data_IF_618177172992
#
_entry.id   IF_618177172992
#
_cell.length_a   1.000
_cell.length_b   1.000
_cell.length_c   1.000
_cell.angle_alpha   90.00
_cell.angle_beta   90.00
_cell.angle_gamma   90.00
#
_symmetry.space_group_name_H-M   'P 1'
#
loop_
_entity.id
_entity.type
_entity.pdbx_description
1 polymer ?
#
# COMPACT_ATOMS: atom_id res chain seq x y z
N UNK A 1 -4.63 41.45 20.17
CA UNK A 1 -3.65 41.03 19.23
C UNK A 1 -4.11 39.83 18.91
N UNK A 2 -5.09 39.72 17.66
CA UNK A 2 -5.31 38.41 17.62
C UNK A 2 -4.46 37.82 16.21
N UNK A 3 -4.77 36.44 16.20
CA UNK A 3 -3.65 35.93 15.80
C UNK A 3 -4.09 35.39 14.83
N UNK A 4 -4.15 36.20 13.35
CA UNK A 4 -4.61 35.69 11.69
C UNK A 4 -4.06 34.22 11.39
N UNK A 5 -4.39 32.79 11.90
CA UNK A 5 -3.95 31.96 11.14
C UNK A 5 -5.18 31.92 9.93
N UNK A 6 -4.81 32.53 8.55
CA UNK A 6 -5.59 32.86 7.66
C UNK A 6 -5.12 31.24 7.49
N UNK A 7 -6.63 30.60 7.29
CA UNK A 7 -6.67 29.07 6.28
C UNK A 7 -6.43 29.37 5.03
N UNK A 8 -5.51 29.07 4.49
CA UNK A 8 -4.90 29.55 3.11
C UNK A 8 -5.82 28.05 1.93
N UNK A 9 -6.62 28.89 0.73
CA UNK A 9 -7.53 28.54 0.10
C UNK A 9 -7.63 27.24 -0.53
N UNK A 10 -8.68 26.71 -0.94
CA UNK A 10 -8.21 25.49 -2.04
C UNK A 10 -7.21 25.29 -2.51
N UNK A 11 -6.42 24.15 -2.52
CA UNK A 11 -5.25 23.75 -3.15
C UNK A 11 -4.96 23.78 -4.52
N UNK A 12 -4.04 25.02 -5.07
CA UNK A 12 -4.43 25.77 -6.35
C UNK A 12 -3.03 25.38 -7.14
N UNK A 13 -1.96 24.31 -5.97
CA UNK A 13 -0.54 24.08 -6.70
C UNK A 13 -0.72 22.30 -5.92
N UNK A 14 -0.32 21.94 -6.75
CA UNK A 14 -0.09 19.98 -6.82
C UNK A 14 1.07 19.98 -6.05
N UNK A 15 2.30 20.97 -5.98
CA UNK A 15 3.33 20.53 -5.26
C UNK A 15 2.87 21.27 -4.24
N UNK A 16 3.20 20.53 -3.26
CA UNK A 16 3.75 20.69 -1.56
C UNK A 16 4.87 22.01 -1.47
N UNK A 17 4.71 23.28 -0.37
CA UNK A 17 5.27 24.57 -0.43
C UNK A 17 6.67 24.12 -0.18
N UNK A 18 7.48 24.97 -0.97
CA UNK A 18 9.13 25.04 -1.11
C UNK A 18 9.78 24.88 0.31
N UNK A 19 10.80 23.54 0.79
CA UNK A 19 11.69 23.26 1.58
C UNK A 19 12.13 24.71 2.21
N UNK A 20 12.05 25.26 3.66
CA UNK A 20 13.28 26.04 4.59
C UNK A 20 14.38 25.29 4.64
N UNK A 21 15.76 25.77 4.78
CA UNK A 21 16.72 25.34 5.44
C UNK A 21 16.49 24.81 6.97
N UNK A 22 16.69 23.50 7.22
CA UNK A 22 16.77 22.80 8.50
C UNK A 22 15.35 22.26 8.88
N UNK A 23 14.15 21.89 8.22
CA UNK A 23 13.22 21.36 8.44
C UNK A 23 13.16 20.09 7.97
N UNK A 24 12.21 19.19 8.56
CA UNK A 24 12.54 17.71 8.43
C UNK A 24 11.85 17.62 6.93
N UNK A 25 12.02 16.10 6.40
CA UNK A 25 11.85 15.99 4.69
C UNK A 25 11.04 15.70 4.50
N UNK A 26 10.22 16.20 3.44
CA UNK A 26 8.80 16.23 3.02
C UNK A 26 8.25 14.71 2.50
N UNK A 27 7.33 14.28 3.76
CA UNK A 27 7.54 12.82 3.61
C UNK A 27 6.26 12.57 3.02
N UNK A 28 5.98 11.73 1.92
CA UNK A 28 4.74 11.22 1.57
C UNK A 28 4.27 9.63 1.53
N UNK A 29 3.36 9.74 2.56
CA UNK A 29 2.88 8.52 2.83
C UNK A 29 2.05 7.53 1.07
N UNK A 30 2.65 6.45 0.82
CA UNK A 30 1.85 6.12 -0.15
C UNK A 30 1.35 4.64 0.71
N UNK A 31 -0.13 4.55 0.48
CA UNK A 31 -0.92 3.01 1.36
C UNK A 31 -1.57 2.42 -0.32
N UNK A 32 -1.32 1.26 -0.52
CA UNK A 32 -1.16 0.75 -1.45
C UNK A 32 -2.57 -0.32 -1.42
N UNK A 33 -3.11 -0.48 -2.16
CA UNK A 33 -4.42 -1.87 -2.38
C UNK A 33 -3.72 -2.76 -1.53
N UNK A 34 -5.20 -3.87 -1.00
CA UNK A 34 -4.87 -4.96 -0.87
C UNK A 34 -5.91 -5.58 0.09
N UNK A 35 -6.91 -5.21 -0.04
CA UNK A 35 -7.95 -5.85 0.35
C UNK A 35 -7.82 -5.90 2.01
N UNK A 36 -8.78 -6.94 2.60
CA UNK A 36 -8.27 -7.35 3.80
C UNK A 36 -6.81 -6.87 4.61
N UNK A 37 -5.89 -7.16 3.62
CA UNK A 37 -4.60 -6.93 3.91
C UNK A 37 -4.03 -5.64 4.35
N UNK A 38 -5.03 -4.68 4.01
CA UNK A 38 -4.90 -3.41 4.56
C UNK A 38 -4.83 -3.40 6.26
N UNK A 39 -5.45 -3.82 6.80
CA UNK A 39 -5.24 -3.92 7.72
C UNK A 39 -4.11 -3.62 8.63
N UNK A 40 -3.23 -4.09 7.72
CA UNK A 40 -1.72 -3.90 8.31
C UNK A 40 -0.70 -2.63 8.04
N UNK A 41 -1.38 -1.42 6.98
CA UNK A 41 -1.84 -0.23 7.58
C UNK A 41 -1.67 0.70 8.58
N UNK A 42 -2.98 -0.20 9.44
CA UNK A 42 -2.79 0.57 10.47
C UNK A 42 -1.39 0.15 11.77
N UNK A 43 -0.95 -0.85 11.36
CA UNK A 43 0.24 -0.86 12.30
C UNK A 43 1.77 -0.56 11.96
N UNK A 44 1.38 0.20 10.60
CA UNK A 44 2.60 1.01 9.88
C UNK A 44 1.87 1.93 10.48
N UNK A 45 0.89 2.76 10.61
CA UNK A 45 0.50 4.03 11.10
C UNK A 45 1.57 3.90 12.59
N UNK A 46 0.81 2.71 13.60
CA UNK A 46 1.22 2.65 14.85
C UNK A 46 2.57 2.71 15.04
N UNK A 47 3.22 2.12 13.89
CA UNK A 47 5.06 2.61 14.23
C UNK A 47 5.50 3.64 14.04
N UNK A 48 4.62 4.43 12.93
CA UNK A 48 5.15 5.56 12.76
C UNK A 48 5.16 6.97 13.81
N UNK A 49 3.91 6.34 14.47
CA UNK A 49 3.67 7.22 15.57
C UNK A 49 4.55 6.87 16.62
N UNK A 50 4.56 5.97 16.80
CA UNK A 50 5.36 5.45 18.30
C UNK A 50 6.85 6.02 18.21
N UNK A 51 7.55 6.08 16.68
CA UNK A 51 9.01 6.51 16.02
C UNK A 51 8.83 7.89 15.89
N UNK A 52 7.60 8.67 16.09
CA UNK A 52 7.64 10.03 16.01
C UNK A 52 7.99 10.87 14.19
N UNK A 53 7.51 9.68 13.93
CA UNK A 53 7.57 10.02 11.97
C UNK A 53 6.68 10.50 11.55
N UNK A 54 6.52 12.05 10.79
CA UNK A 54 5.33 12.32 10.80
C UNK A 54 5.27 12.22 8.96
N UNK A 55 4.20 12.53 8.12
CA UNK A 55 4.29 12.67 7.46
C UNK A 55 3.31 13.59 6.78
N UNK A 56 3.38 14.21 5.36
CA UNK A 56 3.11 15.85 4.47
C UNK A 56 1.92 15.67 4.10
N UNK A 57 2.02 14.27 3.04
CA UNK A 57 0.72 14.05 2.36
C UNK A 57 0.13 12.75 2.09
N UNK A 58 -0.84 11.75 2.22
CA UNK A 58 -1.08 10.75 2.20
C UNK A 58 -1.77 10.42 0.10
N UNK A 59 -0.91 9.53 -0.23
CA UNK A 59 -1.47 8.54 -1.47
C UNK A 59 -2.35 7.45 -1.40
N UNK A 60 -3.53 6.85 -1.27
CA UNK A 60 -4.60 5.79 -0.59
C UNK A 60 -4.68 4.78 -2.56
N UNK A 61 -4.82 3.87 -2.23
CA UNK A 61 -5.27 3.01 -2.99
C UNK A 61 -6.18 1.69 -2.62
N UNK A 62 -7.44 1.72 -2.70
CA UNK A 62 -8.38 1.00 -2.81
C UNK A 62 -8.06 0.61 -1.06
N UNK A 63 -8.78 -0.25 -0.05
CA UNK A 63 -8.38 0.44 1.65
C UNK A 63 -7.47 1.18 1.94
N UNK A 64 -6.01 1.11 1.00
CA UNK A 64 -5.39 2.05 1.45
C UNK A 64 -6.23 3.61 1.08
N UNK A 65 -6.78 3.67 0.29
CA UNK A 65 -7.50 5.32 0.47
C UNK A 65 -8.64 5.21 1.45
N UNK A 66 -9.47 4.10 1.94
CA UNK A 66 -9.79 4.23 3.22
C UNK A 66 -9.21 4.53 4.84
N UNK A 67 -7.90 3.66 4.77
CA UNK A 67 -7.26 3.27 6.19
C UNK A 67 -6.41 5.47 6.08
N UNK A 68 -6.01 5.85 4.95
CA UNK A 68 -5.25 7.30 4.14
C UNK A 68 -5.91 8.38 4.60
N UNK A 69 -7.57 8.16 4.13
CA UNK A 69 -8.48 9.00 4.32
C UNK A 69 -8.84 9.21 5.58
N UNK A 70 -9.02 8.19 6.46
CA UNK A 70 -9.15 8.09 8.05
C UNK A 70 -8.04 8.97 8.82
N UNK A 71 -6.99 8.37 8.73
CA UNK A 71 -5.60 9.43 8.93
C UNK A 71 -5.41 10.89 8.50
N UNK A 72 -5.34 10.79 7.07
CA UNK A 72 -5.50 12.56 6.95
C UNK A 72 -6.45 13.31 7.48
N UNK A 73 -7.69 12.73 8.14
CA UNK A 73 -8.90 13.69 8.88
C UNK A 73 -8.25 13.33 10.41
N UNK A 74 -6.75 12.87 11.00
CA UNK A 74 -7.12 13.07 12.10
C UNK A 74 -7.56 11.97 13.17
N UNK A 75 -8.12 10.64 12.43
CA UNK A 75 -8.78 9.93 13.66
C UNK A 75 -7.80 9.29 13.88
N UNK A 76 -8.14 8.95 15.51
CA UNK A 76 -6.98 8.33 16.90
C UNK A 76 -6.86 6.64 15.56
N UNK A 77 -5.56 5.55 15.45
CA UNK A 77 -5.31 4.71 15.28
C UNK A 77 -6.08 3.41 16.19
N UNK A 78 -6.33 3.38 17.31
CA UNK A 78 -7.17 2.75 18.24
C UNK A 78 -8.62 2.80 17.95
N UNK A 79 -9.01 4.11 17.26
CA UNK A 79 -10.33 3.89 16.83
C UNK A 79 -10.22 3.44 15.46
N UNK A 80 -9.64 3.52 14.62
CA UNK A 80 -9.26 3.03 12.81
C UNK A 80 -9.38 1.34 13.35
N UNK A 81 -8.62 0.94 14.34
CA UNK A 81 -8.87 -0.52 14.38
C UNK A 81 -10.18 -0.61 14.81
N UNK A 82 -10.81 -0.18 15.73
CA UNK A 82 -11.93 -0.48 16.59
C UNK A 82 -13.04 -0.61 15.07
N UNK A 83 -12.96 0.08 14.22
CA UNK A 83 -13.23 0.49 13.34
C UNK A 83 -13.39 -0.64 12.22
N UNK A 84 -12.64 -0.92 11.49
CA UNK A 84 -11.74 -1.78 10.86
C UNK A 84 -12.23 -3.27 11.28
N UNK A 85 -11.84 -3.69 12.58
CA UNK A 85 -12.55 -5.03 12.89
C UNK A 85 -14.08 -4.98 13.81
N UNK A 86 -14.53 -4.26 13.48
CA UNK A 86 -16.26 -4.58 13.53
C UNK A 86 -16.61 -4.66 11.76
N UNK A 87 -16.27 -4.07 11.28
CA UNK A 87 -16.07 -4.12 9.73
C UNK A 87 -16.31 -5.83 9.24
N UNK A 88 -17.55 -6.37 9.44
CA UNK A 88 -17.84 -7.41 8.99
C UNK A 88 -17.74 -7.96 7.98
N UNK A 89 -17.43 -9.35 6.95
CA UNK A 89 -18.14 -9.32 6.12
C UNK A 89 -19.61 -9.02 5.47
N UNK A 90 -20.62 -8.93 6.32
CA UNK A 90 -22.05 -8.93 6.04
C UNK A 90 -22.23 -7.38 5.88
N UNK A 91 -21.58 -6.17 6.61
CA UNK A 91 -21.48 -4.75 6.66
C UNK A 91 -21.02 -4.37 4.98
N UNK A 92 -20.29 -4.76 4.21
CA UNK A 92 -19.59 -4.88 3.09
C UNK A 92 -20.75 -5.34 1.62
N UNK A 93 -20.67 -6.74 1.71
CA UNK A 93 -20.95 -7.40 1.01
C UNK A 93 -22.22 -8.01 1.05
N UNK A 94 -23.48 -7.24 1.50
CA UNK A 94 -24.84 -6.91 1.34
C UNK A 94 -25.45 -7.70 0.07
N UNK A 95 -25.72 -8.97 -0.75
CA UNK A 95 -25.74 -9.58 -1.74
C UNK A 95 -26.65 -8.81 -2.30
N UNK A 96 -26.88 -8.21 -3.78
CA UNK A 96 -27.58 -7.42 -4.54
C UNK A 96 -28.83 -8.40 -5.29
N UNK A 97 -29.35 -9.68 -4.05
CA UNK A 97 -30.15 -10.51 -4.18
C UNK A 97 -31.32 -10.42 -5.70
N UNK A 98 -31.78 -9.08 -5.10
CA UNK A 98 -32.93 -8.45 -6.15
C UNK A 98 -32.37 -8.17 -7.98
N UNK A 99 -31.60 -7.74 -8.19
CA UNK A 99 -30.43 -7.70 -9.38
C UNK A 99 -30.13 -8.81 -9.96
N UNK A 100 -29.53 -9.39 -9.03
CA UNK A 100 -28.96 -10.82 -9.67
C UNK A 100 -29.91 -12.05 -9.86
N UNK A 101 -31.27 -11.77 -9.18
CA UNK A 101 -32.17 -12.45 -10.02
C UNK A 101 -32.88 -11.83 -10.83
N UNK A 102 -32.95 -10.55 -11.02
CA UNK A 102 -33.98 -10.41 -12.53
C UNK A 102 -32.99 -9.98 -13.56
N UNK A 103 -31.38 -9.36 -13.38
CA UNK A 103 -30.63 -9.12 -14.59
C UNK A 103 -29.41 -10.64 -14.64
N UNK A 104 -30.22 -11.54 -13.39
CA UNK A 104 -28.20 -12.82 -13.63
C UNK A 104 -27.28 -11.91 -14.56
N UNK A 105 -26.68 -12.56 -15.39
CA UNK A 105 -25.13 -12.34 -15.65
C UNK A 105 -24.99 -10.98 -16.33
N UNK A 106 -26.20 -10.06 -16.41
CA UNK A 106 -26.09 -8.97 -16.71
C UNK A 106 -26.49 -7.87 -15.60
N UNK A 107 -26.13 -8.53 -14.62
CA UNK A 107 -26.29 -7.73 -13.20
C UNK A 107 -24.76 -6.71 -13.70
N UNK A 108 -24.54 -5.48 -13.25
CA UNK A 108 -23.16 -5.15 -13.20
C UNK A 108 -22.35 -5.01 -12.06
N UNK A 109 -23.33 -5.23 -11.08
CA UNK A 109 -22.56 -5.65 -9.82
C UNK A 109 -23.17 -6.92 -9.35
N UNK A 110 -22.39 -6.83 -7.84
CA UNK A 110 -22.98 -8.04 -6.90
C UNK A 110 -23.19 -7.38 -5.97
N UNK A 111 -23.03 -6.41 -5.59
CA UNK A 111 -23.41 -5.80 -3.84
C UNK A 111 -23.87 -4.25 -3.97
N UNK A 112 -24.92 -3.99 -3.13
CA UNK A 112 -25.13 -2.50 -3.78
C UNK A 112 -24.23 -1.51 -3.14
N UNK A 113 -24.03 -0.55 -3.95
CA UNK A 113 -22.88 0.13 -3.44
C UNK A 113 -23.23 1.53 -2.58
N UNK A 114 -24.84 1.68 -2.34
CA UNK A 114 -25.33 2.75 -1.65
C UNK A 114 -25.47 2.44 -0.02
N UNK A 115 -25.17 0.98 0.09
CA UNK A 115 -24.96 0.46 1.71
C UNK A 115 -23.60 1.00 1.79
N UNK A 116 -22.40 0.62 1.24
CA UNK A 116 -20.88 0.74 1.24
C UNK A 116 -20.94 2.17 1.29
N UNK A 117 -21.40 3.08 0.67
CA UNK A 117 -21.15 4.57 0.65
C UNK A 117 -21.85 5.37 2.12
N UNK A 118 -22.88 4.91 2.25
CA UNK A 118 -23.57 4.99 3.86
C UNK A 118 -22.50 4.59 5.16
N UNK A 119 -22.08 3.50 5.07
CA UNK A 119 -20.80 3.57 6.03
C UNK A 119 -19.28 4.13 5.51
N UNK A 120 -19.22 4.70 4.84
CA UNK A 120 -17.85 5.33 4.29
C UNK A 120 -18.31 6.64 5.27
N UNK A 121 -19.66 7.50 4.85
CA UNK A 121 -20.16 8.99 5.39
C UNK A 121 -19.82 8.05 7.58
N UNK A 122 -19.97 7.36 7.78
CA UNK A 122 -20.37 7.04 9.00
C UNK A 122 -18.95 7.15 9.98
N UNK A 123 -17.85 6.26 8.86
CA UNK A 123 -16.47 5.94 9.22
C UNK A 123 -15.82 7.04 8.98
N UNK A 124 -15.66 7.76 7.79
CA UNK A 124 -14.81 9.40 7.33
C UNK A 124 -15.24 10.21 8.52
N UNK A 125 -14.01 11.08 8.66
CA UNK A 125 -13.74 11.77 9.88
C UNK A 125 -14.61 13.38 9.42
N UNK A 126 -14.42 13.46 7.91
CA UNK A 126 -15.03 14.66 7.34
C UNK A 126 -15.78 14.60 5.89
N UNK A 127 -16.13 15.34 5.68
CA UNK A 127 -16.76 15.35 4.00
C UNK A 127 -16.21 15.75 2.74
N UNK A 128 -15.22 16.96 3.28
CA UNK A 128 -14.23 17.49 2.04
C UNK A 128 -12.96 16.84 2.09
N UNK A 129 -12.18 17.19 0.91
CA UNK A 129 -10.81 16.89 1.11
C UNK A 129 -9.88 17.98 1.75
N UNK A 130 -10.64 18.97 1.20
CA UNK A 130 -10.12 20.52 1.86
C UNK A 130 -9.81 20.45 3.27
N UNK A 131 -10.83 19.86 3.77
CA UNK A 131 -11.46 19.60 5.45
C UNK A 131 -10.15 18.92 6.49
N UNK A 132 -9.25 17.94 5.45
CA UNK A 132 -8.11 16.80 6.22
C UNK A 132 -7.13 17.84 6.72
N UNK A 133 -6.25 17.28 7.84
CA UNK A 133 -5.40 17.90 8.47
C UNK A 133 -3.92 17.88 7.36
N UNK A 134 -3.97 17.32 6.59
CA UNK A 134 -2.92 16.59 5.88
C UNK A 134 -3.79 16.53 4.23
N UNK A 135 -3.04 17.43 3.13
CA UNK A 135 -3.33 16.20 1.84
C UNK A 135 -3.89 15.43 1.39
N UNK A 136 -4.40 14.57 0.72
CA UNK A 136 -4.92 13.12 0.81
C UNK A 136 -5.43 13.21 -0.78
N UNK A 137 -4.73 12.23 -1.30
CA UNK A 137 -5.27 11.70 -2.68
C UNK A 137 -5.76 10.30 -2.92
N UNK A 138 -6.77 9.73 -3.23
CA UNK A 138 -7.89 8.97 -3.53
C UNK A 138 -7.31 8.72 -4.99
N UNK A 139 -6.60 7.55 -5.58
CA UNK A 139 -6.39 6.10 -6.57
C UNK A 139 -7.64 6.23 -6.95
N UNK A 140 -7.85 6.03 -8.36
CA UNK A 140 -8.79 5.44 -9.05
C UNK A 140 -8.83 5.45 -10.43
N UNK A 141 -9.30 4.79 -11.09
CA UNK A 141 -9.67 4.56 -12.71
C UNK A 141 -10.25 4.68 -13.55
N UNK A 142 -10.31 5.65 -14.50
CA UNK A 142 -11.33 6.14 -15.28
C UNK A 142 -11.47 5.09 -16.31
N UNK A 143 -12.94 4.43 -16.25
CA UNK A 143 -13.19 2.97 -17.22
C UNK A 143 -13.19 3.29 -18.80
N UNK A 144 -13.54 4.41 -18.95
CA UNK A 144 -13.63 5.20 -20.60
C UNK A 144 -12.40 5.36 -21.44
N UNK A 145 -10.76 5.17 -20.05
CA UNK A 145 -9.50 5.39 -20.68
C UNK A 145 -8.63 4.83 -20.12
N UNK A 146 -9.08 4.06 -19.76
CA UNK A 146 -8.16 2.91 -18.29
C UNK A 146 -6.78 3.86 -17.97
N UNK A 147 -7.08 5.52 -17.79
CA UNK A 147 -5.80 6.24 -16.91
C UNK A 147 -6.70 6.35 -15.78
N UNK A 148 -4.90 6.66 -14.75
CA UNK A 148 -5.34 6.46 -13.19
C UNK A 148 -6.05 8.10 -13.00
N UNK A 149 -6.59 8.37 -12.40
CA UNK A 149 -7.47 9.60 -11.54
C UNK A 149 -7.21 9.67 -10.03
N UNK A 150 -6.88 10.80 -9.63
CA UNK A 150 -6.53 10.77 -8.14
C UNK A 150 -7.47 12.38 -7.47
N UNK A 151 -9.00 11.15 -7.21
CA UNK A 151 -9.56 12.35 -6.34
C UNK A 151 -8.59 12.70 -4.88
N UNK A 152 -9.42 14.50 -4.55
CA UNK A 152 -8.64 15.15 -3.91
C UNK A 152 -7.44 16.26 -4.80
N UNK A 153 -7.31 16.23 -6.29
CA UNK A 153 -6.33 16.72 -7.07
C UNK A 153 -7.32 18.00 -7.87
N UNK A 154 -7.08 19.51 -7.88
CA UNK A 154 -7.39 20.44 -8.48
C UNK A 154 -8.70 19.88 -9.80
N UNK A 155 -9.64 20.52 -9.57
CA UNK A 155 -10.62 19.91 -11.02
C UNK A 155 -11.80 19.22 -10.30
N UNK A 156 -11.33 18.39 -9.04
CA UNK A 156 -12.20 17.57 -8.00
C UNK A 156 -12.63 17.97 -7.13
N UNK A 157 -13.31 19.43 -7.03
CA UNK A 157 -13.46 20.18 -5.44
C UNK A 157 -14.88 19.80 -5.24
N UNK A 158 -15.43 19.48 -6.29
CA UNK A 158 -17.00 19.24 -6.28
C UNK A 158 -17.25 17.43 -5.43
N UNK A 159 -16.28 16.69 -5.58
CA UNK A 159 -16.43 15.44 -5.39
C UNK A 159 -16.36 14.84 -3.70
N UNK A 160 -17.58 14.75 -2.56
CA UNK A 160 -16.98 14.78 -1.60
C UNK A 160 -16.15 13.27 -1.40
N UNK A 161 -15.19 13.30 -0.05
CA UNK A 161 -14.41 12.36 0.38
C UNK A 161 -14.71 11.11 0.09
N UNK A 162 -16.17 10.96 0.28
CA UNK A 162 -16.20 9.50 0.56
C UNK A 162 -16.84 8.72 -0.13
N UNK A 163 -17.11 9.60 -1.33
CA UNK A 163 -17.43 9.27 -3.10
C UNK A 163 -15.75 9.48 -3.84
N UNK A 164 -14.90 10.06 -3.37
CA UNK A 164 -13.47 9.36 -4.01
C UNK A 164 -12.89 7.57 -3.68
N UNK A 165 -13.67 7.87 -1.93
CA UNK A 165 -12.83 6.73 -1.37
C UNK A 165 -13.49 5.84 -2.19
N UNK A 166 -15.09 5.54 -1.97
CA UNK A 166 -15.94 4.71 -2.78
C UNK A 166 -15.27 4.42 -3.87
N UNK A 167 -15.36 5.42 -5.15
CA UNK A 167 -14.59 4.98 -6.37
C UNK A 167 -13.24 4.19 -6.41
N UNK A 168 -12.11 4.27 -5.59
CA UNK A 168 -11.29 3.97 -5.24
C UNK A 168 -11.14 2.72 -4.41
N UNK A 169 -11.97 2.49 -3.99
CA UNK A 169 -12.59 0.50 -3.58
C UNK A 169 -13.70 0.17 -4.13
N UNK A 170 -14.00 0.47 -5.32
CA UNK A 170 -15.22 -0.12 -6.45
C UNK A 170 -14.35 -1.08 -7.34
N UNK A 171 -14.22 -2.78 -6.35
CA UNK A 171 -13.69 -3.58 -7.36
C UNK A 171 -14.53 -4.45 -8.18
N UNK A 172 -14.02 -4.05 -9.33
CA UNK A 172 -14.59 -5.11 -10.50
C UNK A 172 -15.96 -6.27 -10.57
N UNK A 173 -17.08 -6.24 -10.73
CA UNK A 173 -17.66 -6.93 -10.07
C UNK A 173 -18.28 -7.27 -8.70
N UNK A 174 -17.86 -6.20 -7.69
CA UNK A 174 -18.39 -6.47 -6.75
C UNK A 174 -19.19 -5.42 -6.35
N UNK A 175 -18.89 -4.01 -6.79
CA UNK A 175 -19.35 -2.99 -6.62
C UNK A 175 -20.05 -2.04 -7.87
N UNK A 176 -20.79 -1.19 -7.75
CA UNK A 176 -21.54 -0.23 -9.36
C UNK A 176 -20.00 0.65 -9.58
N UNK A 177 -19.59 0.87 -10.49
CA UNK A 177 -18.40 2.30 -10.52
C UNK A 177 -19.01 3.16 -10.55
N UNK A 178 -18.26 4.06 -9.72
CA UNK A 178 -18.65 5.50 -9.29
C UNK A 178 -19.12 6.73 -10.49
N UNK A 179 -20.29 7.18 -10.65
CA UNK A 179 -20.41 7.97 -11.62
C UNK A 179 -20.12 9.38 -10.94
N UNK A 180 -19.10 10.64 -12.29
CA UNK A 180 -19.07 11.29 -11.89
C UNK A 180 -18.97 12.60 -12.98
N UNK A 181 -19.34 13.42 -13.71
CA UNK A 181 -19.34 14.37 -14.69
C UNK A 181 -19.38 13.30 -15.98
N UNK A 182 -20.37 12.11 -16.03
CA UNK A 182 -20.88 11.33 -16.96
C UNK A 182 -19.22 10.17 -17.31
N UNK A 183 -18.67 10.10 -16.65
CA UNK A 183 -17.13 9.54 -16.40
C UNK A 183 -17.95 8.68 -15.30
N UNK A 184 -17.24 6.85 -15.63
CA UNK A 184 -17.20 5.74 -14.27
C UNK A 184 -15.94 5.42 -13.96
N UNK A 185 -15.70 5.60 -12.74
CA UNK A 185 -14.48 5.60 -11.84
C UNK A 185 -14.85 3.72 -10.91
N UNK A 186 -13.04 2.99 -11.17
CA UNK A 186 -13.13 2.34 -10.42
C UNK A 186 -11.96 2.11 -9.43
N UNK A 187 -11.48 0.83 -9.16
CA UNK A 187 -10.42 0.55 -7.99
C UNK A 187 -8.98 0.95 -8.78
N UNK A 188 -8.50 1.90 -8.25
CA UNK A 188 -7.28 2.06 -8.95
C UNK A 188 -6.06 0.86 -9.12
N UNK A 189 -6.39 0.12 -8.19
CA UNK A 189 -5.14 -1.33 -7.81
C UNK A 189 -5.44 -1.97 -9.28
N UNK A 190 -6.60 -1.77 -10.13
CA UNK A 190 -5.98 -2.16 -11.73
C UNK A 190 -5.16 -1.60 -12.36
N UNK A 191 -4.82 -0.54 -12.31
CA UNK A 191 -3.54 -0.07 -13.01
C UNK A 191 -2.38 0.32 -12.23
N UNK A 192 -2.79 0.58 -10.98
CA UNK A 192 -1.57 1.04 -10.46
C UNK A 192 -2.25 0.77 -8.92
N UNK A 193 -1.59 -0.08 -8.20
CA UNK A 193 -1.67 -0.04 -6.44
C UNK A 193 -1.13 0.15 -5.60
N UNK A 194 0.20 0.85 -6.06
CA UNK A 194 1.11 1.68 -5.10
C UNK A 194 1.72 2.64 -5.92
N UNK A 195 0.69 3.75 -5.81
CA UNK A 195 0.61 4.82 -6.96
C UNK A 195 2.20 5.73 -6.88
N UNK A 196 3.43 5.16 -6.38
CA UNK A 196 4.59 5.78 -6.23
C UNK A 196 4.83 6.70 -7.21
N UNK A 197 4.77 6.57 -8.42
CA UNK A 197 4.75 8.27 -9.66
C UNK A 197 4.11 9.00 -9.01
N UNK A 198 2.75 9.16 -8.46
CA UNK A 198 1.99 10.07 -8.55
C UNK A 198 2.59 10.94 -7.17
N UNK A 199 3.39 9.86 -6.05
CA UNK A 199 3.31 10.37 -4.97
C UNK A 199 4.73 11.15 -5.40
N UNK A 200 6.16 11.06 -6.24
CA UNK A 200 6.89 11.93 -6.83
C UNK A 200 6.51 12.93 -7.38
N UNK A 201 5.18 13.48 -7.99
CA UNK A 201 4.98 14.34 -8.61
C UNK A 201 4.42 15.16 -7.74
N UNK A 202 4.31 15.24 -6.41
CA UNK A 202 4.53 15.68 -5.23
C UNK A 202 4.97 16.71 -4.82
N UNK A 203 6.38 16.37 -4.81
CA UNK A 203 7.54 16.84 -4.94
C UNK A 203 7.95 16.24 -3.90
N UNK A 204 7.86 15.00 -3.25
CA UNK A 204 7.78 14.44 -1.90
C UNK A 204 9.65 14.39 -2.24
N UNK A 205 10.59 15.02 -0.47
CA UNK A 205 11.73 14.70 -0.47
C UNK A 205 11.95 12.82 0.21
N UNK A 206 10.93 12.50 0.79
CA UNK A 206 10.85 11.12 1.10
C UNK A 206 9.56 10.54 1.01
N UNK A 207 9.21 9.20 0.68
CA UNK A 207 8.73 8.41 0.24
C UNK A 207 8.72 7.58 1.38
N UNK A 208 7.34 6.79 1.66
CA UNK A 208 7.15 5.62 3.00
C UNK A 208 5.96 5.22 2.22
N UNK A 209 6.18 3.94 1.94
CA UNK A 209 4.95 3.16 0.71
C UNK A 209 4.90 1.62 1.51
N UNK A 210 3.72 1.47 1.87
CA UNK A 210 3.43 0.47 1.96
C UNK A 210 2.85 -0.41 0.83
N UNK A 211 3.07 -1.55 0.45
CA UNK A 211 3.25 -2.41 -0.64
C UNK A 211 2.43 -3.70 0.23
N UNK A 212 1.29 -4.20 -0.06
CA UNK A 212 0.90 -5.35 0.15
C UNK A 212 0.02 -6.47 -0.57
N UNK A 213 0.52 -6.39 -2.02
CA UNK A 213 1.02 -7.10 -3.27
C UNK A 213 1.56 -8.28 -3.12
N UNK A 214 2.04 -8.62 -2.04
CA UNK A 214 3.35 -9.97 -1.78
C UNK A 214 2.60 -10.83 -2.24
N UNK A 215 3.56 -11.48 -2.91
CA UNK A 215 3.55 -13.02 -3.19
C UNK A 215 3.22 -14.03 -2.29
N UNK A 216 2.22 -14.91 -2.02
CA UNK A 216 2.31 -15.94 -1.01
C UNK A 216 3.10 -16.90 -2.28
N UNK A 217 4.13 -17.20 -1.73
CA UNK A 217 4.72 -18.58 -2.27
C UNK A 217 3.86 -19.81 -2.66
N UNK A 218 2.86 -20.16 -2.38
CA UNK A 218 2.17 -20.84 -2.36
C UNK A 218 0.92 -20.41 -2.51
N UNK A 219 -0.04 -20.88 -3.18
CA UNK A 219 -1.43 -20.69 -3.25
C UNK A 219 -2.63 -21.36 -4.15
N UNK A 220 -3.27 -22.86 -3.82
CA UNK A 220 -3.66 -23.76 -4.38
C UNK A 220 -5.12 -23.11 -4.94
N UNK A 221 -5.29 -23.00 -6.00
CA UNK A 221 -6.09 -22.24 -6.60
C UNK A 221 -7.47 -22.73 -6.46
N UNK A 222 -8.72 -21.85 -6.00
CA UNK A 222 -9.59 -22.38 -5.84
C UNK A 222 -10.60 -22.27 -7.16
N UNK A 223 -10.37 -22.95 -8.37
CA UNK A 223 -10.53 -22.91 -9.71
C UNK A 223 -12.12 -23.86 -9.81
N UNK A 224 -12.04 -24.84 -9.14
CA UNK A 224 -12.77 -25.75 -9.10
C UNK A 224 -14.21 -25.60 -8.01
N UNK A 225 -14.46 -24.60 -7.93
CA UNK A 225 -15.62 -24.01 -7.30
C UNK A 225 -16.73 -23.17 -7.26
N UNK A 226 -15.72 -21.93 -8.43
CA UNK A 226 -16.44 -20.87 -8.64
C UNK A 226 -16.07 -20.54 -9.81
N UNK A 227 -16.50 -19.86 -10.74
CA UNK A 227 -15.83 -19.10 -11.66
C UNK A 227 -15.00 -17.56 -11.55
N UNK A 228 -16.16 -16.97 -10.91
CA UNK A 228 -15.17 -15.64 -10.12
C UNK A 228 -13.90 -15.68 -9.65
N UNK A 229 -14.11 -16.89 -8.45
CA UNK A 229 -12.33 -17.07 -7.92
C UNK A 229 -11.45 -17.32 -9.07
N UNK A 230 -11.53 -17.60 -9.82
CA UNK A 230 -10.30 -18.00 -11.47
C UNK A 230 -10.59 -16.53 -11.54
N UNK A 231 -11.43 -15.60 -11.89
CA UNK A 231 -11.25 -14.22 -12.28
C UNK A 231 -10.57 -13.16 -11.63
N UNK A 232 -11.00 -13.57 -10.55
CA UNK A 232 -10.01 -12.87 -9.33
C UNK A 232 -9.08 -13.05 -8.70
N UNK A 233 -8.24 -14.88 -8.73
CA UNK A 233 -6.75 -15.09 -9.15
C UNK A 233 -6.18 -14.39 -10.48
N UNK A 234 -6.87 -14.59 -11.59
CA UNK A 234 -6.15 -13.64 -12.62
C UNK A 234 -5.45 -12.04 -12.36
N UNK A 235 -7.02 -11.43 -11.90
CA UNK A 235 -6.93 -10.19 -11.47
C UNK A 235 -5.95 -10.28 -10.49
N UNK A 236 -5.37 -10.54 -9.71
CA UNK A 236 -4.41 -11.27 -8.48
C UNK A 236 -2.62 -11.06 -9.13
N UNK A 237 -3.20 -11.90 -10.09
CA UNK A 237 -1.83 -12.15 -10.90
C UNK A 237 -0.86 -11.33 -11.70
N UNK A 238 -2.15 -10.25 -12.41
CA UNK A 238 -2.08 -9.39 -13.56
C UNK A 238 -1.44 -8.04 -12.26
N UNK A 239 -1.94 -8.33 -11.52
CA UNK A 239 -1.72 -6.69 -10.01
C UNK A 239 -0.66 -7.07 -9.77
N UNK A 240 -0.07 -8.29 -9.38
CA UNK A 240 1.25 -8.48 -8.87
C UNK A 240 2.21 -8.25 -9.52
N UNK A 241 2.06 -8.73 -11.10
CA UNK A 241 3.11 -8.15 -12.26
C UNK A 241 3.23 -6.58 -12.23
N UNK A 242 1.78 -6.06 -12.86
CA UNK A 242 2.09 -4.41 -12.73
C UNK A 242 2.67 -3.72 -11.06
N UNK A 243 2.54 -4.21 -10.24
CA UNK A 243 3.41 -3.50 -8.78
C UNK A 243 4.62 -3.84 -9.07
N UNK A 244 4.98 -5.25 -9.25
CA UNK A 244 6.45 -5.53 -9.46
C UNK A 244 7.43 -4.78 -10.77
N UNK A 245 6.66 -4.72 -11.46
CA UNK A 245 7.26 -3.81 -12.68
C UNK A 245 7.08 -2.24 -11.94
N UNK A 246 5.51 -1.35 -11.59
CA UNK A 246 6.11 -0.32 -10.71
C UNK A 246 7.30 -0.22 -9.63
N UNK A 247 7.53 -1.01 -9.07
CA UNK A 247 8.45 -0.65 -7.79
C UNK A 247 9.41 -0.98 -8.46
N UNK A 248 10.00 -1.65 -9.31
CA UNK A 248 11.53 -1.77 -10.33
C UNK A 248 11.32 -0.64 -11.47
N UNK A 249 10.33 0.25 -11.60
CA UNK A 249 11.06 1.66 -12.34
C UNK A 249 10.93 2.29 -11.47
N UNK A 250 9.96 2.60 -10.06
CA UNK A 250 9.52 4.23 -8.99
C UNK A 250 10.14 4.28 -7.74
N UNK A 251 11.00 2.98 -6.90
CA UNK A 251 11.44 2.55 -6.02
C UNK A 251 12.82 3.03 -6.45
N UNK A 252 13.35 4.16 -5.70
CA UNK A 252 14.92 5.04 -6.06
C UNK A 252 15.25 5.36 -4.16
N UNK A 253 16.12 5.97 -3.78
CA UNK A 253 17.08 6.69 -2.97
C UNK A 253 15.97 7.04 -1.77
N UNK A 254 14.97 8.06 -2.60
CA UNK A 254 13.56 8.60 -1.83
C UNK A 254 12.77 7.77 -1.48
N UNK A 255 12.80 6.86 -1.88
CA UNK A 255 11.55 5.60 -1.35
C UNK A 255 11.95 4.93 -0.27
N UNK A 256 11.12 4.45 0.64
CA UNK A 256 10.91 3.28 1.96
C UNK A 256 10.20 2.44 1.86
N UNK A 257 10.05 1.17 1.35
CA UNK A 257 9.21 0.63 0.69
C UNK A 257 8.96 -0.73 2.37
N UNK A 258 7.87 -0.55 2.63
CA UNK A 258 7.64 -1.61 4.00
C UNK A 258 6.30 -2.38 3.00
N UNK A 259 6.40 -3.66 3.50
CA UNK A 259 6.35 -5.01 2.75
C UNK A 259 5.87 -6.68 3.91
N UNK A 260 5.03 -5.45 4.29
CA UNK A 260 4.01 -6.84 5.94
C UNK A 260 4.23 -8.19 4.82
N UNK A 261 4.19 -8.87 5.99
CA UNK A 261 4.37 -10.95 5.62
C UNK A 261 3.18 -10.94 6.08
N UNK A 262 2.05 -10.90 4.74
CA UNK A 262 0.72 -11.07 5.11
C UNK A 262 0.27 -12.01 3.51
N UNK A 263 0.89 -11.92 2.74
CA UNK A 263 0.89 -12.85 1.25
C UNK A 263 -0.11 -14.25 1.65
N UNK A 264 0.22 -14.68 2.50
CA UNK A 264 -0.63 -16.05 2.86
C UNK A 264 -2.16 -15.76 3.38
N UNK A 265 -2.41 -14.56 3.29
CA UNK A 265 -3.79 -14.21 3.82
C UNK A 265 -4.58 -13.88 2.72
N UNK A 266 -5.54 -14.31 3.00
CA UNK A 266 -7.11 -13.93 1.57
C UNK A 266 -7.30 -12.48 1.78
N UNK A 267 -7.38 -11.74 0.35
CA UNK A 267 -7.97 -10.26 0.67
C UNK A 267 -9.45 -10.39 0.92
N UNK A 268 -9.85 -11.36 0.96
CA UNK A 268 -11.52 -11.23 1.52
C UNK A 268 -11.70 -12.30 2.17
N UNK A 269 -10.59 -12.18 3.26
CA UNK A 269 -10.55 -12.96 4.68
C UNK A 269 -10.36 -12.31 6.12
N UNK A 270 -11.63 -12.40 6.94
CA UNK A 270 -11.54 -11.43 8.03
C UNK A 270 -11.01 -11.50 9.25
N UNK A 271 -10.72 -12.48 9.10
CA UNK A 271 -10.31 -13.98 10.15
C UNK A 271 -8.89 -13.00 10.83
N UNK A 272 -8.27 -13.18 11.53
CA UNK A 272 -6.99 -12.64 12.12
C UNK A 272 -6.58 -11.15 12.34
N UNK A 273 -7.38 -10.52 12.29
CA UNK A 273 -6.79 -8.81 11.79
C UNK A 273 -5.85 -8.22 12.89
N UNK A 274 -6.14 -8.55 14.32
CA UNK A 274 -4.80 -8.28 14.93
C UNK A 274 -3.22 -8.65 14.79
N UNK A 275 -3.46 -10.08 14.17
CA UNK A 275 -2.22 -10.50 13.82
C UNK A 275 -1.45 -9.78 12.39
N UNK A 276 -2.44 -9.52 11.18
CA UNK A 276 -2.79 -8.04 10.45
C UNK A 276 -1.85 -6.86 10.59
N UNK A 277 -2.68 -6.37 11.53
CA UNK A 277 -1.86 -5.23 12.38
C UNK A 277 -0.50 -5.58 12.83
N UNK A 278 -0.13 -6.26 13.34
CA UNK A 278 0.95 -6.60 14.19
C UNK A 278 2.00 -7.04 13.52
N UNK A 279 1.80 -7.69 11.70
CA UNK A 279 2.30 -7.92 10.69
C UNK A 279 2.85 -6.34 10.32
N UNK A 280 1.90 -5.63 9.97
CA UNK A 280 2.70 -4.19 9.37
C UNK A 280 3.11 -3.32 10.46
N UNK A 281 3.15 -3.57 12.01
CA UNK A 281 4.13 -2.72 12.82
C UNK A 281 5.37 -3.39 13.10
N UNK A 282 5.47 -4.61 13.41
CA UNK A 282 6.65 -5.47 13.32
C UNK A 282 7.40 -5.00 11.96
N UNK A 283 7.06 -5.09 10.64
CA UNK A 283 7.42 -4.63 9.62
C UNK A 283 7.95 -3.13 9.62
N UNK A 284 7.15 -2.47 9.63
CA UNK A 284 7.64 -0.80 9.76
C UNK A 284 8.51 -0.44 10.82
N UNK A 285 8.36 -0.99 11.80
CA UNK A 285 9.57 -0.89 12.87
C UNK A 285 10.74 -1.29 12.35
N UNK A 286 10.68 -2.64 12.28
CA UNK A 286 12.04 -3.31 11.28
C UNK A 286 12.72 -2.32 10.15
N UNK A 287 12.02 -1.61 9.34
CA UNK A 287 12.54 -1.05 8.19
C UNK A 287 12.61 0.55 8.31
N UNK A 288 11.66 1.18 8.95
CA UNK A 288 12.06 2.72 9.48
C UNK A 288 12.99 2.48 10.30
N UNK A 289 13.73 2.15 11.63
CA UNK A 289 14.98 1.97 12.04
C UNK A 289 15.72 1.85 11.65
N UNK A 290 16.08 0.81 10.39
CA UNK A 290 17.08 0.21 9.38
C UNK A 290 17.58 0.94 8.50
N UNK A 291 16.26 1.73 7.66
CA UNK A 291 16.70 2.54 6.72
C UNK A 291 17.46 3.95 6.40
N UNK A 292 18.13 3.80 5.74
CA UNK A 292 19.02 4.96 5.43
C UNK A 292 18.32 6.29 5.64
N UNK A 293 17.37 6.58 4.85
CA UNK A 293 16.71 7.44 4.36
C UNK A 293 15.88 8.21 5.88
N UNK A 294 15.29 7.17 6.63
CA UNK A 294 14.55 7.42 7.94
C UNK A 294 15.29 7.43 9.23
N UNK A 295 17.01 6.80 9.16
CA UNK A 295 17.63 6.97 10.16
C UNK A 295 18.15 8.03 11.26
N UNK A 296 17.68 9.12 10.49
CA UNK A 296 17.87 10.67 11.50
C UNK A 296 16.53 11.58 11.51
N UNK A 297 15.24 10.48 11.33
CA UNK A 297 13.95 10.75 11.94
C UNK A 297 13.22 10.01 13.02
N UNK A 298 14.18 8.78 13.52
CA UNK A 298 13.86 7.97 14.45
C UNK A 298 14.87 8.83 15.93
N UNK A 299 14.12 8.36 17.07
CA UNK A 299 15.07 8.32 18.77
C UNK A 299 16.59 7.07 18.35
N UNK A 300 17.85 7.35 18.38
CA UNK A 300 18.80 6.86 18.26
C UNK A 300 19.10 5.77 18.94
N UNK A 301 18.05 5.45 20.31
CA UNK A 301 18.22 4.06 21.17
C UNK A 301 17.13 3.41 20.59
N UNK A 302 16.48 3.39 19.55
CA UNK A 302 15.57 2.74 18.52
C UNK A 302 16.15 2.59 17.98
N UNK A 303 17.19 2.53 17.05
CA UNK A 303 17.92 2.19 16.23
C UNK A 303 18.77 0.54 16.11
N UNK A 304 17.77 -0.15 15.59
CA UNK A 304 18.97 -1.99 15.02
C UNK A 304 20.18 -1.31 14.51
N UNK A 305 21.30 -1.69 15.76
CA UNK A 305 22.24 -1.88 14.79
C UNK A 305 22.67 -3.12 14.44
N UNK A 306 22.04 -4.18 14.32
CA UNK A 306 22.38 -5.35 13.13
C UNK A 306 21.35 -5.50 12.01
N UNK A 307 20.39 -4.70 12.40
CA UNK A 307 19.99 -4.19 10.81
C UNK A 307 20.04 -3.14 9.73
N UNK A 308 20.76 -2.14 10.44
CA UNK A 308 20.68 -1.02 9.68
C UNK A 308 21.31 -1.09 8.46
N UNK A 309 20.72 -0.20 7.04
CA UNK A 309 21.13 0.27 6.00
C UNK A 309 22.44 0.59 5.81
N UNK A 310 23.15 0.15 5.24
CA UNK A 310 24.41 1.37 5.07
C UNK A 310 24.36 2.77 4.36
N UNK A 311 24.89 3.27 4.77
CA UNK A 311 24.58 5.14 4.52
C UNK A 311 24.62 4.96 2.96
N UNK A 312 26.00 4.12 2.44
CA UNK A 312 26.25 3.99 1.08
C UNK A 312 25.72 3.01 0.52
N UNK A 313 25.14 2.81 -0.48
CA UNK A 313 24.49 1.24 -1.21
C UNK A 313 26.19 0.87 -1.11
N UNK A 314 25.88 -0.34 -0.92
CA UNK A 314 27.08 -1.56 -0.94
C UNK A 314 27.00 -1.99 -2.62
N UNK A 315 27.92 -2.41 -3.41
CA UNK A 315 27.90 -3.11 -4.50
C UNK A 315 27.28 -4.21 -4.43
N UNK A 316 27.53 -4.75 -2.93
CA UNK A 316 27.26 -6.41 -3.30
C UNK A 316 26.41 -6.52 -1.73
N UNK A 317 25.34 -7.67 -1.76
CA UNK A 317 24.82 -8.77 -0.80
C UNK A 317 25.61 -9.91 -0.18
N UNK A 318 25.68 -10.21 0.58
CA UNK A 318 26.08 -11.65 1.49
C UNK A 318 24.71 -12.20 1.33
N UNK A 319 24.26 -13.83 0.88
CA UNK A 319 23.34 -14.05 1.57
C UNK A 319 23.60 -15.47 2.05
N UNK A 320 23.17 -15.96 2.96
CA UNK A 320 23.31 -17.20 3.84
C UNK A 320 21.92 -18.26 3.56
N UNK A 321 22.42 -19.73 2.62
CA UNK A 321 21.33 -20.08 2.29
C UNK A 321 21.78 -21.76 3.17
N UNK A 322 20.35 -22.13 3.97
CA UNK A 322 20.45 -23.36 4.80
C UNK A 322 20.21 -24.36 3.95
N UNK A 323 21.29 -25.48 3.72
CA UNK A 323 21.20 -26.22 2.69
C UNK A 323 20.14 -27.70 2.97
N UNK A 324 19.80 -27.72 4.55
CA UNK A 324 18.41 -28.35 4.83
C UNK A 324 17.48 -28.16 4.36
N UNK A 325 16.79 -27.13 4.03
CA UNK A 325 15.92 -26.21 3.59
C UNK A 325 16.10 -25.89 1.91
N UNK A 326 17.10 -25.90 1.48
CA UNK A 326 17.21 -25.22 0.02
C UNK A 326 16.95 -26.53 -0.53
N UNK A 327 15.89 -26.42 -1.29
CA UNK A 327 15.21 -27.76 -2.45
C UNK A 327 15.81 -27.14 -3.92
N UNK A 328 17.00 -26.54 -4.16
CA UNK A 328 17.56 -26.04 -5.51
C UNK A 328 16.72 -25.62 -6.18
N UNK A 329 15.83 -24.98 -6.35
CA UNK A 329 14.61 -24.37 -7.50
C UNK A 329 15.18 -23.31 -8.39
N UNK A 330 16.34 -23.05 -7.79
CA UNK A 330 16.67 -21.23 -8.61
C UNK A 330 15.65 -19.99 -8.28
N UNK A 331 14.75 -20.34 -7.79
CA UNK A 331 14.22 -18.62 -7.78
C UNK A 331 14.74 -18.00 -6.72
N UNK A 332 16.09 -17.94 -6.42
CA UNK A 332 17.33 -17.12 -6.03
C UNK A 332 17.46 -16.37 -6.77
N UNK A 333 18.03 -16.76 -7.88
CA UNK A 333 19.04 -16.78 -9.17
C UNK A 333 17.65 -15.55 -9.98
N UNK A 334 16.62 -15.61 -9.92
CA UNK A 334 15.34 -15.23 -11.02
C UNK A 334 15.15 -14.24 -10.01
N UNK A 335 14.91 -14.57 -8.76
CA UNK A 335 14.09 -13.30 -7.97
C UNK A 335 15.14 -12.21 -7.22
N UNK A 336 16.53 -12.68 -6.97
CA UNK A 336 17.33 -11.50 -6.51
C UNK A 336 17.55 -10.74 -8.06
N UNK A 337 17.16 -9.39 -8.23
CA UNK A 337 17.50 -8.94 -9.36
C UNK A 337 19.15 -8.47 -8.98
N UNK A 338 19.82 -8.91 -9.95
CA UNK A 338 21.42 -8.40 -9.61
C UNK A 338 22.15 -9.28 -10.82
N UNK A 339 23.02 -8.06 -11.08
CA UNK A 339 23.97 -8.49 -12.69
C UNK A 339 24.81 -9.48 -12.19
N UNK A 340 25.31 -10.38 -11.06
CA UNK A 340 25.92 -11.52 -10.83
C UNK A 340 25.66 -12.23 -9.39
N UNK A 341 25.68 -13.73 -9.54
CA UNK A 341 25.41 -14.33 -8.50
C UNK A 341 26.71 -15.38 -8.69
N UNK A 342 27.48 -15.10 -7.36
CA UNK A 342 28.41 -15.83 -6.84
C UNK A 342 28.55 -16.87 -6.07
N UNK A 343 28.08 -18.37 -5.81
CA UNK A 343 27.67 -19.08 -4.79
C UNK A 343 28.59 -20.01 -4.33
N UNK A 344 29.11 -20.52 -3.11
CA UNK A 344 29.42 -21.73 -2.88
C UNK A 344 28.50 -22.16 -1.89
N UNK A 345 28.83 -23.63 -1.37
CA UNK A 345 27.91 -24.18 -1.18
C UNK A 345 27.00 -23.64 0.65
N UNK A 346 27.24 -22.36 1.50
CA UNK A 346 26.63 -21.81 2.29
C UNK A 346 26.71 -20.69 2.22
N UNK A 347 27.07 -20.11 1.26
CA UNK A 347 27.22 -18.19 1.23
C UNK A 347 27.17 -18.43 -0.67
N UNK A 348 26.41 -17.41 -1.17
CA UNK A 348 26.35 -16.70 -2.04
C UNK A 348 26.48 -15.12 -1.84
N UNK A 349 27.10 -14.74 -2.94
CA UNK A 349 27.22 -13.11 -3.28
C UNK A 349 26.35 -12.52 -4.14
N UNK A 350 25.98 -11.42 -4.19
CA UNK A 350 25.45 -11.09 -5.81
C UNK A 350 25.45 -9.34 -5.79
N UNK A 351 25.48 -8.86 -6.50
CA UNK A 351 25.44 -7.75 -7.35
C UNK A 351 24.38 -7.14 -7.23
N UNK A 352 24.38 -6.05 -6.87
CA UNK A 352 23.17 -4.96 -7.32
C UNK A 352 22.76 -4.11 -7.86
N UNK A 353 21.90 -3.74 -8.64
CA UNK A 353 21.26 -3.29 -9.40
C UNK A 353 21.67 -1.28 -9.28
N UNK A 354 21.92 -0.41 -9.60
CA UNK A 354 21.65 1.58 -9.63
C UNK A 354 20.66 1.59 -8.79
N UNK A 355 19.28 0.88 -8.56
CA UNK A 355 18.20 1.16 -7.69
C UNK A 355 18.13 0.48 -6.44
N UNK A 356 18.88 0.73 -6.38
CA UNK A 356 19.75 0.10 -4.77
C UNK A 356 18.87 0.53 -3.67
N UNK A 357 17.65 -0.13 -2.82
CA UNK A 357 16.77 -0.22 -1.86
C UNK A 357 16.82 -1.21 -1.05
N UNK A 358 17.36 -0.86 0.41
CA UNK A 358 17.43 -2.19 1.35
C UNK A 358 16.50 -2.94 1.75
N UNK A 359 15.31 -2.78 1.49
CA UNK A 359 13.93 -3.09 2.33
C UNK A 359 14.01 -4.36 0.64
N UNK A 360 13.89 -4.05 -0.30
CA UNK A 360 14.26 -4.86 -1.54
C UNK A 360 15.03 -5.90 -1.80
N UNK A 361 16.15 -5.96 -0.91
CA UNK A 361 17.19 -7.11 -0.65
C UNK A 361 15.99 -8.53 -0.24
N UNK A 362 15.35 -8.54 0.55
CA UNK A 362 14.60 -9.02 0.91
C UNK A 362 13.68 -9.90 -0.14
N UNK A 363 13.97 -9.41 -1.03
CA UNK A 363 13.20 -10.58 -2.55
C UNK A 363 13.73 -11.80 -2.58
N UNK A 364 14.94 -12.32 -2.18
CA UNK A 364 15.60 -13.15 -2.27
C UNK A 364 15.03 -14.27 -1.02
N UNK A 365 14.69 -13.80 -0.31
CA UNK A 365 14.43 -14.83 1.41
C UNK A 365 13.24 -14.52 1.41
N UNK A 366 12.08 -13.90 0.77
CA UNK A 366 10.39 -13.60 0.85
C UNK A 366 10.30 -14.49 0.28
N UNK A 367 10.48 -14.65 -1.21
CA UNK A 367 10.25 -15.33 -2.63
C UNK A 367 10.82 -16.89 -2.02
N UNK A 368 12.12 -17.20 -1.24
CA UNK A 368 12.03 -18.42 -1.05
C UNK A 368 11.40 -19.24 -0.43
N UNK A 369 10.91 -20.25 -1.65
CA UNK A 369 9.82 -21.07 -0.78
C UNK A 369 9.94 -21.95 0.68
N UNK A 370 11.31 -22.02 1.10
CA UNK A 370 11.43 -23.35 2.21
C UNK A 370 11.74 -22.27 3.46
N UNK A 371 11.64 -20.65 3.14
CA UNK A 371 12.42 -20.08 3.50
C UNK A 371 14.03 -20.29 4.29
N UNK A 372 14.46 -20.71 3.39
CA UNK A 372 16.19 -21.50 3.32
C UNK A 372 16.80 -20.30 2.91
N UNK A 373 16.48 -19.03 2.92
CA UNK A 373 17.48 -17.64 1.97
C UNK A 373 17.26 -17.01 3.34
N UNK A 374 18.60 -16.68 3.99
CA UNK A 374 18.53 -15.17 5.36
C UNK A 374 19.42 -14.35 4.46
N UNK A 375 19.25 -12.69 4.55
CA UNK A 375 20.98 -11.43 4.33
C UNK A 375 21.52 -11.79 5.36
N UNK A 376 23.09 -11.95 5.25
CA UNK A 376 23.60 -11.54 6.27
C UNK A 376 23.83 -9.83 6.11
N UNK A 377 24.96 -8.99 7.07
CA UNK A 377 25.28 -7.83 7.12
C UNK A 377 24.88 -7.34 5.90
N UNK A 378 24.23 -6.10 5.81
CA UNK A 378 24.07 -5.43 4.51
C UNK A 378 25.06 -4.49 4.36
#
# INVERSE_FOLDING_TARGET
MSDDTKREGPVTDLRMPGRGIGRRPRTVLVLGGGGMRGMAHIGVLRAMRTLGIQYDAIVGTSIGSLVGAMAAGGREIEEMEKILEKVSKEDYFQLNLVKLLLKGTRAPSMYRGETFKERLSEILPQRGFDELEVPFFCNAVRLENGGNVFFGTPGFDDVPLEDGVYASCSLPGVFEPYEHDGFHYMDGGIVDAVPLRFAKTLGADLIIAVDLSIKSTFKTPDYKSRVLSTMYRAFEIVEEVLVEHSLHMHVDYQTVLIQPKVGHLSRFDFTDVADVVRRGEDEALRVLTSHAATRNLVPGDTIIEGLTCPAQPRDFVSIHIDPARCIGCGMCEMVCETDAFWAGAERATVRKLANYECTRDHACARNCPTDAISLGNL
#
